data_IF_348540593872
#
_entry.id   IF_348540593872
#
_cell.length_a   1.000
_cell.length_b   1.000
_cell.length_c   1.000
_cell.angle_alpha   90.00
_cell.angle_beta   90.00
_cell.angle_gamma   90.00
#
_symmetry.space_group_name_H-M   'P 1'
#
loop_
_entity.id
_entity.type
_entity.pdbx_description
1 polymer ?
#
# COMPACT_ATOMS: atom_id res chain seq x y z
N UNK A 1 15.78 5.42 -15.83
CA UNK A 1 14.50 5.06 -15.45
C UNK A 1 13.30 5.44 -16.68
N UNK A 2 12.47 4.34 -16.77
CA UNK A 2 11.48 4.67 -17.74
C UNK A 2 9.93 5.72 -17.34
N UNK A 3 10.45 6.46 -18.54
CA UNK A 3 9.25 7.67 -18.37
C UNK A 3 7.74 7.55 -18.51
N UNK A 4 7.13 7.89 -17.53
CA UNK A 4 5.69 7.88 -17.18
C UNK A 4 4.97 8.67 -17.95
N UNK A 5 4.11 8.23 -19.02
CA UNK A 5 3.32 9.45 -19.95
C UNK A 5 2.16 9.91 -18.83
N UNK A 6 1.86 11.09 -19.56
CA UNK A 6 0.55 11.84 -18.76
C UNK A 6 -0.61 10.66 -18.43
N UNK A 7 -0.92 9.99 -19.67
CA UNK A 7 -2.03 8.92 -19.40
C UNK A 7 -2.12 8.51 -18.23
N UNK A 8 -0.75 7.39 -18.00
CA UNK A 8 0.12 6.65 -16.43
C UNK A 8 -0.37 7.12 -15.69
N UNK A 9 0.25 8.79 -15.99
CA UNK A 9 0.14 9.50 -14.58
C UNK A 9 -1.33 9.56 -13.80
N UNK A 10 -2.37 10.24 -14.65
CA UNK A 10 -3.61 10.15 -14.60
C UNK A 10 -4.45 8.51 -13.90
N UNK A 11 -3.90 7.82 -14.67
CA UNK A 11 -4.48 6.22 -14.39
C UNK A 11 -4.17 6.26 -12.68
N UNK A 12 -2.57 6.51 -12.00
CA UNK A 12 -2.58 6.33 -10.58
C UNK A 12 -3.04 7.25 -9.46
N UNK A 13 -3.31 8.19 -10.05
CA UNK A 13 -3.89 9.75 -9.28
C UNK A 13 -5.40 8.99 -8.85
N UNK A 14 -5.54 8.11 -9.14
CA UNK A 14 -6.85 7.55 -8.83
C UNK A 14 -7.12 6.58 -7.60
N UNK A 15 -5.49 6.48 -7.56
CA UNK A 15 -5.70 5.35 -6.59
C UNK A 15 -4.71 5.90 -5.10
N UNK A 16 -4.41 7.23 -4.93
CA UNK A 16 -3.88 7.90 -3.76
C UNK A 16 -4.59 7.68 -2.69
N UNK A 17 -6.40 7.72 -3.04
CA UNK A 17 -7.41 7.82 -1.79
C UNK A 17 -8.76 6.54 -2.55
N UNK A 18 -9.03 6.50 -0.99
CA UNK A 18 -10.31 5.18 -1.44
C UNK A 18 -10.04 4.34 -0.51
N UNK A 19 -11.13 3.06 -0.66
CA UNK A 19 -11.24 2.13 0.51
C UNK A 19 -10.57 0.70 -0.93
N UNK A 20 -9.94 0.11 -0.42
CA UNK A 20 -8.56 -1.20 -1.51
C UNK A 20 -9.24 -2.42 -0.58
N UNK A 21 -9.52 -3.38 -1.80
CA UNK A 21 -8.94 -4.70 -0.76
C UNK A 21 -8.01 -5.39 -1.28
N UNK A 22 -7.49 -6.20 -0.47
CA UNK A 22 -6.30 -7.42 -1.29
C UNK A 22 -6.64 -8.78 -0.36
N UNK A 23 -6.01 -9.62 -1.47
CA UNK A 23 -6.19 -10.79 -0.92
C UNK A 23 -4.72 -12.01 -1.55
N UNK A 24 -4.36 -12.71 -0.07
CA UNK A 24 -3.13 -13.53 -0.77
C UNK A 24 -4.16 -14.79 0.21
N UNK A 25 -2.79 -15.77 -0.11
CA UNK A 25 -3.16 -16.98 0.70
C UNK A 25 -2.74 -17.28 2.30
N UNK A 26 -1.40 -16.40 2.22
CA UNK A 26 -0.84 -16.11 3.42
C UNK A 26 -1.70 -14.93 4.27
N UNK A 27 -2.12 -14.20 4.40
CA UNK A 27 -2.56 -12.64 5.28
C UNK A 27 -4.34 -12.91 5.08
N UNK A 28 -4.70 -13.79 4.23
CA UNK A 28 -6.09 -13.30 3.89
C UNK A 28 -6.54 -11.93 2.97
N UNK A 29 -7.40 -11.78 3.58
CA UNK A 29 -8.21 -10.66 2.63
C UNK A 29 -7.79 -9.62 3.73
N UNK A 30 -7.18 -8.80 2.86
CA UNK A 30 -7.01 -7.35 3.64
C UNK A 30 -7.98 -6.05 2.86
N UNK A 31 -8.58 -5.46 3.94
CA UNK A 31 -9.05 -4.26 3.89
C UNK A 31 -8.66 -2.67 4.01
N UNK A 32 -8.07 -2.07 3.29
CA UNK A 32 -7.16 -1.33 3.22
C UNK A 32 -7.69 0.16 3.31
N UNK A 33 -7.68 1.55 4.06
CA UNK A 33 -8.20 2.50 3.88
C UNK A 33 -7.25 3.50 3.48
N UNK A 34 -7.44 4.43 2.55
CA UNK A 34 -6.52 5.25 2.16
C UNK A 34 -6.55 6.94 2.36
N UNK A 35 -6.60 7.86 3.08
CA UNK A 35 -6.66 9.02 2.94
C UNK A 35 -5.71 10.13 3.24
N UNK A 36 -5.50 11.26 2.16
CA UNK A 36 -4.09 11.96 2.13
C UNK A 36 -2.75 10.74 2.56
N UNK A 37 -1.85 11.32 3.78
CA UNK A 37 -1.00 10.59 4.03
C UNK A 37 -1.58 9.56 5.36
N UNK A 38 -2.30 9.10 4.96
CA UNK A 38 -2.84 8.00 6.37
C UNK A 38 -3.37 6.84 5.26
N UNK A 39 -3.01 5.87 6.20
CA UNK A 39 -3.42 4.68 5.73
C UNK A 39 -3.78 3.67 6.76
N UNK A 40 -4.79 2.97 7.09
CA UNK A 40 -5.09 2.10 8.12
C UNK A 40 -5.79 0.46 6.55
N UNK A 41 -5.03 -0.49 7.46
CA UNK A 41 -5.09 -1.96 6.78
C UNK A 41 -5.81 -2.84 8.29
N UNK A 42 -7.07 -2.91 7.49
CA UNK A 42 -8.00 -3.91 8.71
C UNK A 42 -7.54 -5.54 7.60
N UNK A 43 -6.89 -6.89 8.21
CA UNK A 43 -7.21 -7.86 7.95
C UNK A 43 -8.60 -8.81 8.57
N UNK A 44 -9.07 -9.69 7.98
CA UNK A 44 -10.18 -10.68 8.26
C UNK A 44 -10.10 -11.40 9.54
N UNK A 45 -8.76 -11.31 9.87
CA UNK A 45 -8.08 -12.22 11.21
C UNK A 45 -7.88 -11.13 12.51
N UNK A 46 -8.69 -9.67 12.06
CA UNK A 46 -9.01 -9.01 13.36
C UNK A 46 -7.15 -7.90 13.57
N UNK A 47 -6.08 -8.38 12.13
CA UNK A 47 -5.09 -7.38 12.28
C UNK A 47 -5.35 -5.97 11.81
N UNK A 48 -4.87 -4.92 12.88
CA UNK A 48 -5.24 -3.28 12.33
C UNK A 48 -4.31 -2.89 12.59
N UNK A 49 -3.49 -2.59 11.80
CA UNK A 49 -2.09 -1.55 11.20
C UNK A 49 -2.66 -0.51 10.86
N UNK A 50 -1.63 0.88 11.11
CA UNK A 50 -2.13 2.00 10.80
C UNK A 50 -0.85 2.49 10.20
N UNK A 51 -0.71 3.33 9.11
CA UNK A 51 0.65 3.39 8.57
C UNK A 51 0.67 5.33 8.26
N UNK A 52 1.68 5.74 8.27
CA UNK A 52 1.91 7.25 7.68
C UNK A 52 2.45 7.02 5.74
N UNK A 53 1.58 7.28 5.10
CA UNK A 53 1.80 7.15 3.94
C UNK A 53 2.46 9.05 3.31
N UNK A 54 3.89 8.30 2.52
CA UNK A 54 4.28 9.36 1.48
C UNK A 54 4.69 8.94 -0.06
N UNK A 55 3.87 9.83 -0.53
CA UNK A 55 3.99 9.91 -2.00
C UNK A 55 5.31 10.23 -2.33
N UNK A 56 6.17 9.40 -3.45
CA UNK A 56 7.44 9.53 -3.59
C UNK A 56 7.69 10.04 -5.37
N UNK A 57 6.68 9.54 -5.65
CA UNK A 57 5.73 9.71 -7.49
C UNK A 57 4.70 9.53 -7.67
N UNK A 58 4.15 9.29 -8.63
CA UNK A 58 2.85 9.08 -8.96
C UNK A 58 2.47 7.75 -9.04
N UNK A 59 3.03 6.73 -8.49
CA UNK A 59 3.26 5.21 -8.67
C UNK A 59 3.65 5.05 -7.74
N UNK A 60 4.40 5.32 -7.12
CA UNK A 60 5.33 4.86 -5.87
C UNK A 60 5.17 5.86 -4.26
N UNK A 61 5.17 5.01 -3.10
CA UNK A 61 4.51 5.54 -1.96
C UNK A 61 5.54 4.58 -0.98
N UNK A 62 5.71 5.55 0.23
CA UNK A 62 6.44 4.64 1.46
C UNK A 62 5.07 4.60 2.41
N UNK A 63 4.97 4.10 3.25
CA UNK A 63 4.39 3.11 4.26
C UNK A 63 5.08 3.09 5.30
N UNK A 64 5.13 3.84 6.41
CA UNK A 64 5.89 4.13 7.67
C UNK A 64 4.71 3.97 8.80
N UNK A 65 5.00 2.73 9.63
CA UNK A 65 4.15 2.08 10.77
C UNK A 65 3.77 3.49 11.57
N UNK A 66 3.01 3.77 12.62
CA UNK A 66 2.89 4.77 13.24
C UNK A 66 3.52 3.93 14.43
N UNK A 67 3.14 5.16 15.27
CA UNK A 67 3.39 4.83 16.82
C UNK A 67 3.36 3.77 17.85
N UNK A 68 1.84 3.80 17.95
CA UNK A 68 1.22 2.86 18.28
C UNK A 68 0.76 1.28 17.61
N UNK A 69 0.83 1.55 16.14
CA UNK A 69 1.58 -0.11 15.40
C UNK A 69 2.72 -0.73 15.75
N UNK A 70 3.65 -0.16 15.64
CA UNK A 70 4.98 0.00 15.92
C UNK A 70 5.15 -0.78 17.66
N UNK A 71 4.28 -0.44 18.12
CA UNK A 71 4.12 -0.93 20.02
C UNK A 71 2.99 -2.05 19.96
N UNK A 72 2.33 -2.14 19.53
CA UNK A 72 1.28 -3.11 19.51
C UNK A 72 2.14 -4.57 18.95
N UNK A 73 2.22 -4.32 17.74
CA UNK A 73 2.79 -5.63 16.46
C UNK A 73 4.38 -5.73 16.93
N UNK A 74 5.20 -5.01 18.06
CA UNK A 74 6.65 -4.89 18.14
C UNK A 74 7.42 -4.90 16.63
N UNK A 75 7.41 -3.91 15.76
CA UNK A 75 7.80 -3.58 14.56
C UNK A 75 8.81 -2.97 15.24
N UNK A 76 10.09 -3.51 14.22
CA UNK A 76 11.13 -2.53 14.67
C UNK A 76 11.29 -1.01 14.24
N UNK A 77 11.45 -0.32 14.80
CA UNK A 77 11.44 1.32 15.00
C UNK A 77 11.60 1.97 13.45
N UNK A 78 12.82 1.18 12.70
CA UNK A 78 12.67 1.84 11.64
C UNK A 78 11.99 1.21 10.31
N UNK A 79 11.50 0.24 10.73
CA UNK A 79 10.41 -0.12 9.14
C UNK A 79 9.55 0.36 8.59
N UNK A 80 10.33 0.69 7.48
CA UNK A 80 9.85 1.39 6.44
C UNK A 80 9.27 0.26 5.09
N UNK A 81 8.29 0.60 4.29
CA UNK A 81 7.49 -0.18 3.31
C UNK A 81 8.07 0.82 2.04
N UNK A 82 8.11 0.12 1.09
CA UNK A 82 7.96 1.34 0.11
C UNK A 82 6.86 -0.07 -1.18
N UNK A 83 6.21 1.09 -1.44
CA UNK A 83 5.14 -0.11 -2.81
C UNK A 83 5.02 0.83 -3.92
N UNK A 84 5.51 0.33 -4.51
CA UNK A 84 5.19 0.29 -6.23
C UNK A 84 4.32 -0.42 -6.87
N UNK A 85 2.93 0.29 -7.43
CA UNK A 85 2.10 0.31 -8.01
C UNK A 85 2.29 0.17 -9.28
N UNK A 86 1.99 -1.39 -10.31
CA UNK A 86 2.43 -1.90 -11.86
C UNK A 86 1.47 -1.17 -12.62
N UNK A 87 0.60 -2.34 -13.27
CA UNK A 87 -0.32 -2.49 -14.65
C UNK A 87 -1.52 -2.43 -13.62
N UNK A 88 -2.19 -0.83 -14.34
CA UNK A 88 -3.78 -0.59 -14.02
C UNK A 88 -4.46 -0.81 -14.79
N UNK A 89 -5.41 -2.01 -14.15
CA UNK A 89 -6.62 -2.48 -15.13
C UNK A 89 -7.76 -2.22 -14.20
N UNK A 90 -9.01 -0.72 -15.21
CA UNK A 90 -10.19 -0.70 -14.82
C UNK A 90 -9.56 -0.27 -13.01
N UNK A 91 -10.30 -0.67 -12.22
CA UNK A 91 -10.55 -0.02 -10.94
C UNK A 91 -9.46 -1.30 -10.23
N UNK A 92 -8.31 -1.90 -10.19
CA UNK A 92 -7.60 -2.70 -9.81
C UNK A 92 -6.41 -2.01 -10.33
N UNK A 93 -4.87 -2.58 -9.33
CA UNK A 93 -3.66 -2.26 -9.82
C UNK A 93 -2.78 -3.35 -9.12
N UNK A 94 -2.05 -3.95 -10.06
CA UNK A 94 -0.67 -5.15 -9.23
C UNK A 94 -0.10 -3.59 -8.21
N UNK A 95 0.42 -4.57 -6.79
CA UNK A 95 1.97 -3.63 -6.32
C UNK A 95 2.32 -4.60 -6.36
N UNK A 96 3.75 -4.12 -6.17
CA UNK A 96 5.29 -4.84 -5.33
C UNK A 96 5.24 -3.90 -4.08
N UNK A 97 5.42 -4.82 -2.91
CA UNK A 97 6.20 -3.93 -1.86
C UNK A 97 7.01 -4.72 -1.20
N UNK A 98 8.34 -3.69 -1.01
CA UNK A 98 9.66 -4.30 -0.13
C UNK A 98 9.58 -3.88 1.16
N UNK A 99 10.64 -3.93 2.05
CA UNK A 99 11.10 -3.19 2.71
C UNK A 99 12.30 -2.57 3.11
N UNK A 100 12.79 -2.11 4.01
CA UNK A 100 13.99 -1.59 4.16
C UNK A 100 14.83 -2.44 4.78
N UNK A 101 14.39 -3.57 5.61
CA UNK A 101 14.96 -4.64 6.41
C UNK A 101 15.27 -5.70 5.96
N UNK A 102 14.92 -6.03 4.97
CA UNK A 102 15.29 -7.04 3.74
C UNK A 102 14.63 -6.90 2.33
N UNK A 103 15.63 -7.97 1.59
CA UNK A 103 15.55 -7.89 0.22
C UNK A 103 14.06 -8.55 0.11
N UNK A 104 12.91 -8.98 0.57
CA UNK A 104 12.38 -9.64 0.73
C UNK A 104 11.07 -8.53 -0.09
N UNK A 105 10.23 -9.38 -1.35
CA UNK A 105 9.13 -8.64 -2.36
C UNK A 105 8.00 -8.89 -2.38
N UNK A 106 7.15 -8.55 -2.20
CA UNK A 106 5.61 -8.77 -2.18
C UNK A 106 4.78 -8.56 -3.45
N UNK A 107 4.45 -9.63 -3.94
CA UNK A 107 3.63 -9.07 -5.28
C UNK A 107 2.09 -8.98 -4.53
N UNK A 108 0.88 -8.53 -5.17
CA UNK A 108 -0.18 -8.51 -4.86
C UNK A 108 -1.30 -7.80 -6.00
N UNK A 109 -2.43 -8.54 -6.06
CA UNK A 109 -3.41 -7.33 -7.01
C UNK A 109 -3.90 -6.54 -5.61
N UNK A 110 -4.49 -5.49 -6.44
CA UNK A 110 -5.23 -4.81 -5.52
C UNK A 110 -6.34 -3.87 -6.15
N UNK A 111 -7.64 -4.40 -5.14
CA UNK A 111 -9.05 -4.01 -6.23
C UNK A 111 -9.49 -2.63 -5.58
N UNK A 112 -9.73 -0.95 -5.90
CA UNK A 112 -10.58 -0.12 -5.44
C UNK A 112 -12.23 -0.70 -5.46
N UNK A 113 -12.25 -0.48 -3.87
CA UNK A 113 -13.86 -1.14 -3.72
C UNK A 113 -14.47 0.31 -3.25
N UNK A 114 -14.19 1.33 -2.93
CA UNK A 114 -15.00 2.87 -2.88
C UNK A 114 -14.27 3.59 -2.37
N UNK A 115 -14.53 5.19 -2.07
CA UNK A 115 -13.99 6.11 -2.01
C UNK A 115 -13.76 7.35 -0.42
#
# INVERSE_FOLDING_TARGET
MPTITSAQKMMYAKFRNGIFKTTSSVSGTILITRHGNYQSELSNKGIKMEFEVKWLSDHTYTLKPTSETIKRYKIPTKALLTVTMGKVSGNKFFQITSSNLNDRRAGSEVIKVGE
#
